data_IF_074386315351
#
_entry.id   IF_074386315351
#
_cell.length_a   1.000
_cell.length_b   1.000
_cell.length_c   1.000
_cell.angle_alpha   90.00
_cell.angle_beta   90.00
_cell.angle_gamma   90.00
#
_symmetry.space_group_name_H-M   'P 1'
#
loop_
_entity.id
_entity.type
_entity.pdbx_description
1 polymer ?
#
# COMPACT_ATOMS: atom_id res chain seq x y z
N UNK A 1 -17.72 8.01 4.17
CA UNK A 1 -17.49 6.99 4.33
C UNK A 1 -16.67 6.68 2.63
N UNK A 2 -17.39 7.12 1.78
CA UNK A 2 -16.71 6.84 0.09
C UNK A 2 -15.78 7.18 -0.34
N UNK A 3 -15.39 8.26 0.39
CA UNK A 3 -13.98 8.86 -0.13
C UNK A 3 -12.59 8.23 0.23
N UNK A 4 -12.39 7.62 0.97
CA UNK A 4 -11.13 6.64 1.67
C UNK A 4 -10.91 5.33 0.56
N UNK A 5 -11.93 4.96 0.31
CA UNK A 5 -11.90 3.74 -0.47
C UNK A 5 -11.30 4.43 -2.11
N UNK A 6 -11.57 5.30 -2.14
CA UNK A 6 -10.81 5.77 -3.66
C UNK A 6 -9.68 6.35 -3.53
N UNK A 7 -9.07 6.47 -2.64
CA UNK A 7 -7.28 6.42 -2.35
C UNK A 7 -6.81 5.48 -1.75
N UNK A 8 -7.56 4.72 -0.71
CA UNK A 8 -6.88 3.18 -0.18
C UNK A 8 -6.66 2.18 -1.57
N UNK A 9 -7.66 2.13 -2.60
CA UNK A 9 -7.17 1.69 -3.84
C UNK A 9 -6.06 1.62 -4.27
N UNK A 10 -5.52 2.71 -5.23
CA UNK A 10 -4.90 3.18 -5.89
C UNK A 10 -3.23 3.36 -5.06
N UNK A 11 -3.46 3.78 -3.54
CA UNK A 11 -2.43 3.04 -2.93
C UNK A 11 -1.63 1.80 -2.87
N UNK A 12 -2.69 0.73 -2.58
CA UNK A 12 -2.14 -0.50 -2.35
C UNK A 12 -2.20 -1.29 -3.52
N UNK A 13 -2.56 -0.34 -4.66
CA UNK A 13 -1.79 -0.91 -5.98
C UNK A 13 -0.35 -0.25 -6.54
N UNK A 14 -0.07 1.26 -5.80
CA UNK A 14 1.49 1.58 -6.07
C UNK A 14 2.69 0.63 -4.87
N UNK A 15 1.91 -0.03 -4.11
CA UNK A 15 2.22 -0.24 -3.04
C UNK A 15 2.70 -1.79 -3.55
N UNK A 16 2.04 -2.63 -3.71
CA UNK A 16 2.35 -4.20 -4.18
C UNK A 16 3.33 -3.56 -6.05
N UNK A 17 2.61 -2.84 -6.82
CA UNK A 17 3.63 -2.75 -7.92
C UNK A 17 5.16 -2.07 -7.68
N UNK A 18 5.19 -1.05 -6.82
CA UNK A 18 7.17 -0.75 -6.08
C UNK A 18 7.33 -1.77 -5.17
N UNK A 19 6.41 -2.93 -4.82
CA UNK A 19 7.37 -3.78 -3.80
C UNK A 19 7.85 -4.98 -4.85
N UNK A 20 6.57 -5.28 -6.10
CA UNK A 20 7.43 -6.27 -7.04
C UNK A 20 7.92 -5.87 -8.04
N UNK A 21 8.25 -4.38 -8.21
CA UNK A 21 9.65 -4.25 -9.01
C UNK A 21 10.83 -4.06 -8.15
N UNK A 22 10.71 -3.39 -6.53
CA UNK A 22 12.07 -4.02 -5.77
C UNK A 22 12.33 -5.53 -5.75
N UNK A 23 11.44 -6.48 -5.36
CA UNK A 23 11.51 -7.84 -5.60
C UNK A 23 12.26 -8.25 -6.78
N UNK A 24 12.01 -7.79 -8.08
CA UNK A 24 12.06 -7.94 -9.22
C UNK A 24 13.72 -7.98 -9.24
N UNK A 25 14.27 -6.89 -8.92
CA UNK A 25 15.59 -6.24 -8.75
C UNK A 25 16.56 -7.06 -8.07
N UNK A 26 15.94 -7.79 -7.38
CA UNK A 26 16.39 -8.35 -6.24
C UNK A 26 16.81 -10.07 -6.50
N UNK A 27 16.30 -10.26 -7.36
CA UNK A 27 16.24 -11.84 -7.79
C UNK A 27 15.02 -12.53 -7.07
N UNK A 28 14.55 -11.77 -6.47
CA UNK A 28 13.62 -12.38 -5.52
C UNK A 28 12.05 -11.66 -5.19
N UNK A 29 11.31 -12.19 -6.07
CA UNK A 29 10.15 -11.32 -6.81
C UNK A 29 9.27 -11.92 -5.61
N UNK A 30 8.93 -12.59 -4.73
CA UNK A 30 8.47 -13.61 -3.56
C UNK A 30 8.43 -12.77 -2.59
N UNK A 31 9.71 -11.74 -2.26
CA UNK A 31 9.96 -11.19 -1.18
C UNK A 31 9.19 -10.13 -1.41
N UNK A 32 9.89 -9.28 -2.64
CA UNK A 32 9.24 -8.03 -3.27
C UNK A 32 7.90 -8.06 -3.24
N UNK A 33 6.89 -8.89 -3.60
CA UNK A 33 5.53 -9.11 -3.70
C UNK A 33 5.02 -8.95 -2.21
N UNK A 34 5.70 -9.94 -1.50
CA UNK A 34 5.26 -10.04 0.27
C UNK A 34 5.73 -8.65 0.99
N UNK A 35 6.47 -8.09 0.25
CA UNK A 35 7.15 -6.73 0.62
C UNK A 35 6.12 -5.58 0.46
N UNK A 36 5.73 -5.56 -1.01
CA UNK A 36 4.79 -4.58 -1.61
C UNK A 36 3.21 -4.84 -0.67
N UNK A 37 3.17 -5.69 -0.46
CA UNK A 37 1.80 -6.12 0.21
C UNK A 37 1.67 -5.42 1.75
N UNK A 38 3.07 -5.97 2.24
CA UNK A 38 2.83 -5.45 3.53
C UNK A 38 3.06 -4.13 3.75
N UNK A 39 3.71 -3.10 2.90
CA UNK A 39 4.18 -1.83 3.01
C UNK A 39 2.72 -1.20 2.73
N UNK A 40 1.81 -1.40 1.40
CA UNK A 40 0.62 -1.16 0.86
C UNK A 40 -0.41 -1.30 1.71
N UNK A 41 -0.26 -2.10 2.82
CA UNK A 41 -1.72 -2.27 4.13
C UNK A 41 -1.44 -1.52 4.93
N UNK A 42 -0.02 -1.43 5.65
CA UNK A 42 0.43 -0.50 5.71
C UNK A 42 0.26 1.09 5.82
N UNK A 43 0.81 1.47 4.95
CA UNK A 43 0.09 2.92 4.30
C UNK A 43 -1.06 2.71 4.27
N UNK A 44 -2.14 1.89 4.05
CA UNK A 44 -3.46 1.95 3.77
C UNK A 44 -4.34 2.32 5.01
N UNK A 45 -3.69 1.19 6.03
CA UNK A 45 -4.35 1.75 7.36
C UNK A 45 -3.71 3.29 7.50
N UNK A 46 -2.79 3.75 7.54
CA UNK A 46 -2.06 4.74 8.06
C UNK A 46 -2.90 5.90 7.24
N UNK A 47 -3.28 6.16 6.18
CA UNK A 47 -4.01 7.03 5.04
C UNK A 47 -5.94 6.65 5.68
N UNK A 48 -6.36 5.55 6.18
CA UNK A 48 -7.30 5.07 6.82
C UNK A 48 -7.49 6.44 8.30
N UNK A 49 -6.57 5.92 8.93
CA UNK A 49 -6.04 6.50 10.18
C UNK A 49 -5.96 8.17 10.58
N UNK A 50 -4.87 8.42 9.36
CA UNK A 50 -4.98 9.97 9.13
C UNK A 50 -6.04 10.48 9.04
N UNK A 51 -6.59 9.90 8.02
CA UNK A 51 -8.27 10.75 7.07
C UNK A 51 -9.07 10.60 8.07
N UNK A 52 -9.78 9.05 8.63
CA UNK A 52 -10.71 9.88 10.19
C UNK A 52 -9.94 10.86 11.56
N UNK A 53 -8.30 10.58 11.72
CA UNK A 53 -8.33 11.75 12.70
C UNK A 53 -8.59 13.14 12.01
N UNK A 54 -8.16 13.19 11.43
CA UNK A 54 -8.34 14.93 10.42
C UNK A 54 -10.19 14.95 10.06
N UNK A 55 -10.96 14.07 10.58
CA UNK A 55 -12.17 14.66 10.17
C UNK A 55 -12.86 14.68 11.54
N UNK A 56 -11.98 14.80 12.86
CA UNK A 56 -12.43 15.16 14.22
C UNK A 56 -12.00 16.31 14.66
#
# INVERSE_FOLDING_TARGET
MKKYYLICGPIMALGIMAGTAAGAAMDNIKIGVALGIAVGVALSTLAILFGTCRQK
#
